data_IF_957571396422
#
_entry.id   IF_957571396422
#
_cell.length_a   1.000
_cell.length_b   1.000
_cell.length_c   1.000
_cell.angle_alpha   90.00
_cell.angle_beta   90.00
_cell.angle_gamma   90.00
#
_symmetry.space_group_name_H-M   'P 1'
#
loop_
_entity.id
_entity.type
_entity.pdbx_description
1 polymer ?
#
# COMPACT_ATOMS: atom_id res chain seq x y z
N UNK A 1 -2.70 -19.12 14.21
CA UNK A 1 -3.31 -17.84 13.04
C UNK A 1 -4.82 -17.79 13.50
N UNK A 2 -5.10 -16.36 13.26
CA UNK A 2 -6.65 -15.68 13.34
C UNK A 2 -7.10 -16.22 12.42
N UNK A 3 -8.47 -16.43 12.98
CA UNK A 3 -9.60 -17.09 11.72
C UNK A 3 -9.98 -15.84 10.89
N UNK A 4 -9.73 -14.16 10.88
CA UNK A 4 -9.61 -13.44 9.81
C UNK A 4 -8.13 -13.77 8.73
N UNK A 5 -7.21 -14.15 8.92
CA UNK A 5 -5.82 -14.79 8.10
C UNK A 5 -6.91 -16.35 7.73
N UNK A 6 -7.46 -16.89 7.95
CA UNK A 6 -7.70 -17.72 6.99
C UNK A 6 -8.70 -17.88 6.20
N UNK A 7 -9.81 -16.61 6.88
CA UNK A 7 -10.46 -16.62 5.63
C UNK A 7 -9.78 -15.39 4.21
N UNK A 8 -8.90 -14.69 4.52
CA UNK A 8 -8.05 -13.88 3.79
C UNK A 8 -7.44 -15.06 2.91
N UNK A 9 -7.01 -16.24 2.99
CA UNK A 9 -6.40 -17.33 2.36
C UNK A 9 -6.95 -17.89 1.55
N UNK A 10 -8.61 -18.18 1.99
CA UNK A 10 -9.90 -18.66 0.89
C UNK A 10 -9.92 -17.42 -0.19
N UNK A 11 -9.90 -16.29 -0.02
CA UNK A 11 -10.47 -15.29 -0.79
C UNK A 11 -9.07 -15.14 -2.05
N UNK A 12 -8.00 -14.89 -1.43
CA UNK A 12 -6.92 -15.05 -2.05
C UNK A 12 -6.66 -16.05 -3.18
N UNK A 13 -6.84 -17.32 -3.12
CA UNK A 13 -6.77 -18.58 -3.73
C UNK A 13 -7.74 -18.75 -4.36
N UNK A 14 -9.54 -17.85 -4.25
CA UNK A 14 -10.64 -18.13 -5.11
C UNK A 14 -10.32 -16.72 -6.34
N UNK A 15 -9.98 -15.66 -5.82
CA UNK A 15 -9.26 -14.73 -6.94
C UNK A 15 -8.07 -15.12 -7.79
N UNK A 16 -7.35 -15.69 -7.37
CA UNK A 16 -6.08 -16.67 -8.56
C UNK A 16 -6.65 -17.88 -9.25
N UNK A 17 -7.47 -18.32 -9.07
CA UNK A 17 -8.36 -19.61 -9.90
C UNK A 17 -9.38 -18.78 -10.78
N UNK A 18 -10.23 -17.53 -10.12
CA UNK A 18 -10.57 -16.92 -11.60
C UNK A 18 -9.92 -16.19 -12.30
N UNK A 19 -9.13 -15.34 -11.96
CA UNK A 19 -8.26 -14.75 -13.14
C UNK A 19 -7.32 -15.84 -13.95
N UNK A 20 -7.20 -17.12 -13.17
CA UNK A 20 -6.66 -18.30 -14.54
C UNK A 20 -7.79 -18.26 -15.59
N UNK A 21 -8.68 -18.38 -15.06
CA UNK A 21 -10.18 -18.49 -15.73
C UNK A 21 -10.78 -17.99 -17.14
N UNK A 22 -9.91 -16.21 -16.72
CA UNK A 22 -10.37 -15.04 -17.67
C UNK A 22 -9.15 -15.27 -18.69
N UNK A 23 -7.80 -15.20 -18.44
CA UNK A 23 -6.58 -15.55 -19.08
C UNK A 23 -7.06 -16.55 -20.29
N UNK A 24 -7.56 -17.62 -19.55
CA UNK A 24 -7.49 -18.84 -20.68
C UNK A 24 -8.82 -18.64 -21.62
N UNK A 25 -9.66 -17.83 -21.11
CA UNK A 25 -10.64 -17.43 -21.71
C UNK A 25 -10.48 -16.16 -23.06
N UNK A 26 -10.03 -15.61 -22.57
CA UNK A 26 -9.13 -14.27 -23.33
C UNK A 26 -8.20 -14.78 -24.32
N UNK A 27 -7.37 -15.78 -23.86
CA UNK A 27 -6.28 -16.65 -25.15
C UNK A 27 -7.07 -17.68 -25.98
N UNK A 28 -8.02 -17.98 -25.59
CA UNK A 28 -9.08 -18.97 -27.01
C UNK A 28 -9.61 -17.63 -27.47
N UNK A 29 -9.92 -16.77 -27.49
CA UNK A 29 -10.44 -15.41 -28.47
C UNK A 29 -9.06 -14.76 -28.96
N UNK A 30 -7.97 -14.70 -28.75
CA UNK A 30 -7.17 -13.96 -29.73
C UNK A 30 -6.37 -14.86 -30.48
N UNK A 31 -6.87 -16.33 -30.78
CA UNK A 31 -6.22 -17.23 -31.90
C UNK A 31 -6.63 -17.14 -33.15
N UNK A 32 -7.73 -15.76 -33.16
CA UNK A 32 -8.44 -15.80 -34.28
C UNK A 32 -8.13 -14.54 -35.37
N UNK A 33 -6.93 -13.37 -34.50
CA UNK A 33 -6.77 -12.21 -35.42
C UNK A 33 -5.05 -12.45 -35.59
N UNK A 34 -4.50 -11.89 -36.80
CA UNK A 34 -3.33 -12.37 -37.00
C UNK A 34 -2.22 -11.29 -36.16
N UNK A 35 -0.96 -11.49 -36.70
CA UNK A 35 0.01 -11.04 -36.14
C UNK A 35 0.92 -9.61 -36.14
N UNK A 36 0.03 -8.63 -35.32
CA UNK A 36 0.46 -7.76 -35.63
C UNK A 36 2.23 -6.77 -34.96
N UNK A 37 2.80 -6.65 -36.34
CA UNK A 37 4.45 -6.43 -36.51
C UNK A 37 4.96 -5.96 -34.84
N UNK A 38 6.19 -6.53 -34.35
CA UNK A 38 7.09 -5.97 -33.17
C UNK A 38 7.72 -4.74 -33.89
N UNK A 39 7.64 -3.38 -33.06
CA UNK A 39 8.76 -2.46 -33.29
C UNK A 39 10.12 -2.74 -32.84
N UNK A 40 11.17 -3.38 -33.27
CA UNK A 40 12.18 -3.01 -32.31
C UNK A 40 12.75 -1.90 -31.77
N UNK A 41 13.36 -1.22 -30.73
CA UNK A 41 13.41 -0.24 -30.13
C UNK A 41 15.16 -0.56 -30.57
N UNK A 42 15.74 0.61 -31.23
CA UNK A 42 17.22 0.92 -31.55
C UNK A 42 17.71 1.18 -30.04
N UNK A 43 19.11 0.31 -29.93
CA UNK A 43 19.55 1.34 -28.91
C UNK A 43 20.88 2.03 -29.75
N UNK A 44 20.72 3.13 -29.30
CA UNK A 44 21.19 4.46 -29.52
C UNK A 44 22.44 4.56 -28.81
N UNK A 45 23.86 3.77 -28.71
CA UNK A 45 25.41 4.05 -28.04
C UNK A 45 25.43 5.64 -28.06
N UNK A 46 24.98 6.18 -27.21
CA UNK A 46 26.26 8.01 -27.06
C UNK A 46 27.39 7.68 -26.39
N UNK A 47 28.66 7.60 -27.07
CA UNK A 47 29.80 8.01 -26.29
C UNK A 47 30.19 9.14 -26.58
N UNK A 48 30.13 10.22 -25.41
CA UNK A 48 31.02 11.04 -25.64
C UNK A 48 32.25 11.14 -25.59
N UNK A 49 33.19 11.68 -26.25
CA UNK A 49 34.70 11.65 -25.84
C UNK A 49 35.14 12.73 -24.39
N UNK A 50 35.41 12.70 -23.64
CA UNK A 50 36.10 12.98 -22.67
C UNK A 50 37.65 13.85 -23.15
N UNK A 51 37.52 14.86 -22.97
CA UNK A 51 39.31 16.08 -23.49
C UNK A 51 39.95 16.03 -22.28
N UNK A 52 40.92 15.80 -22.62
CA UNK A 52 42.40 15.32 -22.22
C UNK A 52 42.46 17.12 -21.72
N UNK A 53 42.87 17.22 -20.40
CA UNK A 53 43.63 18.52 -19.60
C UNK A 53 44.73 17.34 -18.54
N UNK A 54 45.62 18.03 -18.83
CA UNK A 54 47.32 18.02 -17.98
C UNK A 54 47.29 18.23 -16.35
N UNK A 55 47.83 17.55 -15.75
CA UNK A 55 47.84 17.77 -14.67
C UNK A 55 48.61 19.48 -14.27
N UNK A 56 48.25 19.97 -13.02
CA UNK A 56 48.87 21.29 -12.64
C UNK A 56 49.68 20.40 -11.71
N UNK A 57 50.96 20.68 -11.52
CA UNK A 57 52.13 21.16 -9.71
C UNK A 57 51.55 21.49 -9.08
N UNK A 58 51.52 21.69 -8.18
CA UNK A 58 51.14 22.29 -6.79
C UNK A 58 51.23 21.39 -5.65
N UNK A 59 52.11 21.78 -4.49
CA UNK A 59 51.98 20.73 -3.22
C UNK A 59 51.34 21.73 -2.26
N UNK A 60 50.11 21.44 -2.12
CA UNK A 60 49.08 21.94 -1.41
C UNK A 60 49.45 20.50 -0.24
N UNK A 61 49.31 21.96 1.60
CA UNK A 61 49.59 20.48 2.48
C UNK A 61 47.67 19.57 2.77
N UNK A 62 47.92 18.31 2.48
CA UNK A 62 46.15 17.52 2.66
C UNK A 62 46.38 17.59 4.05
N UNK A 63 45.33 18.80 4.75
CA UNK A 63 44.55 18.20 5.14
C UNK A 63 43.29 17.33 5.23
N UNK A 64 43.21 16.61 5.93
CA UNK A 64 42.29 15.36 5.42
C UNK A 64 40.63 15.80 5.48
N UNK A 65 40.40 16.19 4.33
CA UNK A 65 39.15 16.25 3.88
C UNK A 65 38.60 15.07 3.76
N UNK A 66 38.37 14.13 4.91
CA UNK A 66 36.91 12.97 4.82
C UNK A 66 36.73 12.76 3.54
N UNK A 67 37.12 12.34 2.18
CA UNK A 67 36.33 12.18 0.69
C UNK A 67 34.52 11.75 1.40
N UNK A 68 33.90 12.92 0.66
CA UNK A 68 32.43 12.58 0.49
C UNK A 68 31.72 11.00 0.51
N UNK A 69 32.37 10.24 -0.33
CA UNK A 69 32.33 9.33 -0.74
C UNK A 69 32.68 8.22 0.74
N UNK A 70 33.45 8.34 1.35
CA UNK A 70 33.93 7.39 2.68
C UNK A 70 32.60 7.17 3.83
N UNK A 71 32.37 8.94 3.69
CA UNK A 71 31.27 8.74 4.69
C UNK A 71 30.09 8.47 4.44
N UNK A 72 29.58 8.51 3.04
CA UNK A 72 28.26 8.41 2.62
C UNK A 72 28.29 6.33 2.88
N UNK A 73 29.60 5.67 2.70
CA UNK A 73 29.66 4.31 2.95
C UNK A 73 29.69 4.03 4.17
N UNK A 74 29.94 4.87 5.77
CA UNK A 74 30.41 4.64 6.37
C UNK A 74 28.74 4.39 7.03
N UNK A 75 28.11 5.75 7.00
CA UNK A 75 26.61 6.03 7.30
C UNK A 75 25.99 5.09 6.93
N UNK A 76 25.96 4.40 5.35
CA UNK A 76 25.07 2.91 4.92
C UNK A 76 25.39 2.19 5.53
N UNK A 77 26.51 1.81 6.00
CA UNK A 77 27.26 0.13 6.84
C UNK A 77 26.25 0.55 8.01
N UNK A 78 27.04 1.19 8.74
CA UNK A 78 26.42 1.43 10.06
C UNK A 78 24.70 1.06 10.32
N UNK A 79 23.61 2.25 9.52
CA UNK A 79 22.80 1.68 9.31
C UNK A 79 21.90 0.66 9.01
N UNK A 80 22.43 -0.14 7.72
CA UNK A 80 22.34 -1.47 7.58
C UNK A 80 22.14 -2.56 8.74
N UNK A 81 23.44 -2.23 9.49
CA UNK A 81 23.67 -3.03 10.59
C UNK A 81 22.93 -2.80 11.57
N UNK A 82 22.70 -1.57 11.83
CA UNK A 82 21.54 -1.82 13.18
C UNK A 82 20.38 -1.58 12.49
N UNK A 83 19.85 -1.18 11.92
CA UNK A 83 18.31 -1.50 11.51
C UNK A 83 17.84 -2.04 10.11
N UNK A 84 16.87 -2.65 9.68
CA UNK A 84 15.78 -2.92 8.89
C UNK A 84 15.15 -1.66 8.36
N UNK A 85 15.32 -0.95 7.28
CA UNK A 85 14.39 -0.12 6.78
C UNK A 85 13.66 -0.83 5.38
N UNK A 86 12.22 0.00 5.06
CA UNK A 86 11.69 -0.24 4.20
C UNK A 86 10.60 1.00 3.41
N UNK A 87 10.33 0.79 2.40
CA UNK A 87 9.84 2.10 2.35
C UNK A 87 7.91 1.55 1.78
N UNK A 88 6.94 2.40 2.64
CA UNK A 88 5.86 2.09 2.20
C UNK A 88 5.27 2.89 1.04
N UNK A 89 4.52 2.28 0.13
CA UNK A 89 4.02 2.86 -1.08
C UNK A 89 2.85 3.24 -1.03
N UNK A 90 2.56 2.89 0.09
CA UNK A 90 0.58 3.51 0.05
C UNK A 90 1.20 4.87 1.43
N UNK A 91 1.96 4.83 2.64
CA UNK A 91 1.42 6.09 3.21
C UNK A 91 2.92 7.08 2.77
N UNK A 92 3.78 6.53 1.53
CA UNK A 92 5.61 7.10 1.11
C UNK A 92 5.91 7.28 2.01
N UNK A 93 6.18 6.65 3.36
CA UNK A 93 7.13 7.00 4.42
C UNK A 93 8.09 5.51 4.90
N UNK A 94 9.22 6.10 5.31
CA UNK A 94 10.33 5.08 5.32
C UNK A 94 10.01 4.70 6.81
N UNK A 95 9.64 3.26 6.97
CA UNK A 95 9.83 2.69 7.98
C UNK A 95 11.49 2.04 8.65
N UNK A 96 11.19 1.57 9.70
CA UNK A 96 12.34 0.99 10.12
C UNK A 96 12.54 -0.18 11.46
N UNK A 97 13.06 -0.88 12.06
CA UNK A 97 12.75 -1.87 12.74
C UNK A 97 14.29 -1.97 13.41
N UNK A 98 14.75 -2.34 14.50
CA UNK A 98 16.24 -2.95 15.46
C UNK A 98 16.28 -4.20 14.40
N UNK A 99 17.17 -4.38 13.80
CA UNK A 99 18.00 -5.57 12.72
C UNK A 99 17.66 -7.29 13.87
N UNK A 100 17.99 -6.58 15.32
CA UNK A 100 18.46 -7.83 15.75
C UNK A 100 16.97 -7.66 16.81
N UNK A 101 16.12 -7.17 16.56
CA UNK A 101 14.42 -7.24 16.92
C UNK A 101 13.58 -7.76 15.68
N UNK A 102 13.46 -8.60 15.23
CA UNK A 102 12.64 -8.96 14.22
C UNK A 102 11.45 -9.35 14.61
N UNK A 103 11.11 -9.34 15.97
CA UNK A 103 9.63 -9.49 16.52
C UNK A 103 8.97 -7.93 16.44
N UNK A 104 9.45 -7.08 16.77
CA UNK A 104 9.12 -6.19 16.67
C UNK A 104 8.65 -5.53 15.33
N UNK A 105 7.51 -4.71 15.52
CA UNK A 105 7.20 -4.35 14.17
C UNK A 105 7.98 -2.83 13.54
N UNK A 106 7.59 -2.59 11.93
CA UNK A 106 8.33 -1.69 11.61
C UNK A 106 6.98 -0.16 11.62
N UNK A 107 8.25 0.97 12.39
CA UNK A 107 7.49 2.26 12.80
C UNK A 107 8.16 3.12 11.87
N UNK A 108 7.41 3.77 11.61
CA UNK A 108 7.60 5.45 10.62
C UNK A 108 8.97 6.10 11.23
N UNK A 109 9.83 6.46 10.06
CA UNK A 109 11.11 7.09 10.78
C UNK A 109 10.50 8.92 10.73
N UNK A 110 10.40 9.26 12.30
CA UNK A 110 10.21 10.71 12.07
C UNK A 110 11.51 11.38 12.44
N UNK A 111 11.31 12.30 12.61
CA UNK A 111 12.67 13.59 13.13
C UNK A 111 13.13 12.97 14.45
N UNK A 112 12.45 12.36 14.95
CA UNK A 112 13.28 11.76 16.37
C UNK A 112 13.85 10.60 16.15
N UNK A 113 13.64 9.92 15.51
CA UNK A 113 14.13 8.58 15.17
C UNK A 113 15.56 9.35 14.79
N UNK A 114 15.00 10.03 13.69
CA UNK A 114 16.76 10.27 12.57
C UNK A 114 17.38 11.20 13.41
N UNK A 115 17.18 11.83 14.66
CA UNK A 115 17.80 12.41 15.66
C UNK A 115 18.77 11.23 16.40
N UNK A 116 17.96 10.72 17.26
CA UNK A 116 18.52 8.82 17.38
C UNK A 116 19.76 8.44 16.64
N UNK A 117 19.69 8.35 15.42
CA UNK A 117 19.89 7.32 14.48
C UNK A 117 21.66 8.36 14.40
N UNK A 118 21.71 9.64 14.24
CA UNK A 118 22.64 10.27 14.45
C UNK A 118 23.27 10.31 15.77
N UNK A 119 23.09 10.70 16.62
CA UNK A 119 23.40 10.13 18.35
C UNK A 119 24.27 9.09 18.19
N UNK A 120 23.86 7.84 17.52
CA UNK A 120 24.25 6.68 17.55
C UNK A 120 25.29 6.50 16.68
N UNK A 121 25.56 7.30 15.53
CA UNK A 121 26.30 7.16 15.05
C UNK A 121 27.54 8.01 15.09
N UNK A 122 27.30 8.88 15.92
CA UNK A 122 28.66 9.64 16.82
C UNK A 122 28.98 8.50 17.60
N UNK A 123 27.90 8.11 18.21
CA UNK A 123 28.65 7.48 19.27
C UNK A 123 29.31 5.93 18.85
N UNK A 124 29.38 5.88 17.59
CA UNK A 124 30.60 4.75 16.93
C UNK A 124 31.45 5.85 16.64
N UNK A 125 31.59 6.87 16.25
CA UNK A 125 32.90 7.63 15.67
C UNK A 125 32.60 8.64 14.50
N UNK A 126 31.17 7.97 13.92
CA UNK A 126 31.06 8.59 12.24
C UNK A 126 30.56 9.75 12.74
N UNK A 127 31.40 10.95 11.90
CA UNK A 127 31.24 12.30 12.24
C UNK A 127 30.16 12.84 10.96
N UNK A 128 28.72 12.47 10.67
CA UNK A 128 27.61 12.54 10.26
C UNK A 128 26.59 13.71 10.89
N UNK A 129 25.77 13.97 9.81
CA UNK A 129 25.00 14.96 10.38
C UNK A 129 23.50 14.41 10.27
N UNK A 130 22.25 14.97 10.52
CA UNK A 130 20.85 14.49 10.05
C UNK A 130 20.46 14.51 8.87
N UNK A 131 21.46 15.15 7.72
CA UNK A 131 21.01 15.21 6.04
C UNK A 131 22.03 14.08 5.88
N UNK A 132 23.32 13.78 6.23
CA UNK A 132 23.49 12.45 5.66
C UNK A 132 23.22 11.58 6.10
N UNK A 133 22.41 10.84 7.20
CA UNK A 133 21.32 9.94 7.26
C UNK A 133 19.88 10.30 6.60
N UNK A 134 19.63 11.11 6.39
CA UNK A 134 18.10 11.55 5.18
C UNK A 134 18.49 11.06 4.02
N UNK A 135 20.08 11.42 3.65
CA UNK A 135 19.85 10.69 1.95
C UNK A 135 19.73 9.62 1.85
N UNK A 136 20.37 8.69 2.73
CA UNK A 136 20.19 7.09 3.04
C UNK A 136 18.70 6.91 2.70
N UNK A 137 18.44 7.14 4.07
CA UNK A 137 16.31 6.81 4.50
C UNK A 137 15.56 7.20 3.58
N UNK A 138 16.05 8.40 2.77
CA UNK A 138 14.84 8.26 2.07
C UNK A 138 15.37 8.55 0.83
N UNK A 139 16.47 7.70 0.31
CA UNK A 139 16.84 7.37 -1.10
C UNK A 139 16.10 5.92 -2.01
N UNK A 140 16.10 5.74 -2.78
CA UNK A 140 15.61 4.50 -3.76
C UNK A 140 16.43 3.16 -3.80
N UNK A 141 17.78 3.81 -2.50
CA UNK A 141 17.88 2.26 -1.51
C UNK A 141 17.61 1.96 -0.74
N UNK A 142 16.52 2.15 -0.38
CA UNK A 142 15.64 1.51 0.97
C UNK A 142 14.57 0.09 0.13
N UNK A 143 14.64 -0.56 0.39
CA UNK A 143 13.49 -1.34 -0.69
C UNK A 143 11.77 -1.59 -0.30
N UNK A 144 11.43 -0.96 -1.49
CA UNK A 144 9.92 -0.50 -1.37
C UNK A 144 9.25 -1.71 -1.04
N UNK A 145 8.05 -1.59 -0.40
CA UNK A 145 7.17 -2.37 -0.10
C UNK A 145 5.62 -2.57 -0.13
N UNK A 146 4.80 -3.01 -0.75
CA UNK A 146 2.89 -2.46 -0.60
C UNK A 146 2.40 -3.47 0.45
N UNK A 147 2.03 -2.89 1.45
CA UNK A 147 1.41 -3.68 2.54
C UNK A 147 0.39 -4.33 2.31
N UNK A 148 -0.49 -4.46 1.51
CA UNK A 148 -1.87 -5.50 1.36
C UNK A 148 -0.74 -6.71 0.38
N UNK A 149 -0.21 -6.10 -1.02
CA UNK A 149 0.52 -7.39 -1.16
C UNK A 149 1.55 -8.44 -0.32
N UNK A 150 2.21 -7.74 0.11
CA UNK A 150 3.13 -8.37 0.69
C UNK A 150 2.23 -9.44 2.24
N UNK A 151 1.45 -8.51 2.59
CA UNK A 151 0.16 -9.62 3.59
C UNK A 151 -0.20 -10.58 2.42
N UNK A 152 -0.66 -10.56 1.45
CA UNK A 152 -1.91 -11.75 0.39
C UNK A 152 -0.43 -12.64 0.19
N UNK A 153 0.68 -12.19 0.16
CA UNK A 153 2.09 -13.13 -0.36
C UNK A 153 2.61 -13.81 0.38
N UNK A 154 2.50 -13.22 1.86
CA UNK A 154 3.06 -14.07 3.24
C UNK A 154 2.18 -15.33 3.84
N UNK A 155 0.79 -15.26 2.81
CA UNK A 155 -0.55 -15.96 3.53
C UNK A 155 -0.29 -17.31 3.55
N UNK A 156 0.07 -18.47 4.08
CA UNK A 156 -0.05 -19.87 3.93
C UNK A 156 -0.52 -20.05 2.75
N UNK A 157 -0.43 -21.46 2.32
CA UNK A 157 -1.92 -22.14 1.52
C UNK A 157 -3.12 -22.69 2.34
N UNK A 158 -3.93 -22.40 1.35
CA UNK A 158 -5.48 -22.87 1.39
C UNK A 158 -5.82 -24.18 1.83
N UNK A 159 -6.50 -24.14 3.11
CA UNK A 159 -6.75 -25.29 3.44
C UNK A 159 -7.66 -26.40 2.99
N UNK A 160 -8.34 -25.81 2.46
CA UNK A 160 -9.78 -26.37 1.46
C UNK A 160 -11.19 -26.07 2.49
N UNK A 161 -10.94 -25.36 3.56
CA UNK A 161 -11.99 -25.23 4.08
C UNK A 161 -12.71 -24.06 4.49
N UNK A 162 -14.26 -23.96 3.65
CA UNK A 162 -14.85 -22.94 3.62
C UNK A 162 -15.28 -21.98 4.67
N UNK A 163 -14.89 -20.81 5.14
CA UNK A 163 -14.60 -19.73 6.33
C UNK A 163 -15.64 -18.75 5.79
N UNK A 164 -15.89 -18.42 4.46
CA UNK A 164 -16.29 -17.04 3.84
C UNK A 164 -17.88 -17.38 4.17
N UNK A 165 -18.22 -18.44 4.06
CA UNK A 165 -19.33 -18.19 3.78
C UNK A 165 -19.78 -18.56 5.78
N UNK A 166 -19.32 -19.14 6.44
CA UNK A 166 -19.66 -19.10 7.90
C UNK A 166 -19.31 -17.36 8.20
N UNK A 167 -18.27 -16.54 7.75
CA UNK A 167 -18.30 -15.10 8.13
C UNK A 167 -19.62 -14.65 7.51
N UNK A 168 -20.01 -14.74 6.23
CA UNK A 168 -21.18 -13.91 5.75
C UNK A 168 -22.61 -14.49 7.04
N UNK A 169 -22.90 -16.09 6.88
CA UNK A 169 -24.16 -16.02 7.75
C UNK A 169 -23.71 -15.61 9.18
N UNK A 170 -22.76 -14.96 9.90
CA UNK A 170 -22.62 -14.12 11.25
C UNK A 170 -23.58 -13.23 11.11
N UNK A 171 -24.17 -12.35 9.91
CA UNK A 171 -24.82 -11.47 9.18
C UNK A 171 -26.14 -11.98 9.08
N UNK A 172 -26.37 -12.93 8.47
CA UNK A 172 -27.61 -13.46 7.52
C UNK A 172 -27.60 -14.97 7.22
N UNK A 173 -28.81 -15.90 7.36
CA UNK A 173 -28.89 -16.54 6.39
C UNK A 173 -28.99 -16.52 5.08
N UNK A 174 -29.66 -15.41 4.52
CA UNK A 174 -29.91 -14.91 3.27
C UNK A 174 -28.96 -15.52 2.20
N UNK A 175 -29.12 -16.61 1.01
CA UNK A 175 -28.39 -16.48 0.42
C UNK A 175 -27.67 -15.09 -1.15
N UNK A 176 -28.66 -14.56 -1.12
CA UNK A 176 -28.59 -13.58 -1.48
C UNK A 176 -27.55 -12.78 -1.03
N UNK A 177 -27.29 -12.17 0.22
CA UNK A 177 -26.55 -12.03 0.90
C UNK A 177 -25.40 -12.59 1.40
N UNK A 178 -25.13 -13.95 1.53
CA UNK A 178 -24.13 -14.71 1.26
C UNK A 178 -23.55 -14.81 -0.01
N UNK A 179 -23.88 -14.74 -1.07
CA UNK A 179 -23.19 -14.92 -2.18
C UNK A 179 -22.71 -13.20 -2.76
N UNK A 180 -23.44 -12.28 -2.70
CA UNK A 180 -23.22 -10.75 -2.52
C UNK A 180 -22.38 -10.59 -1.72
N UNK A 181 -22.01 -11.01 -0.63
CA UNK A 181 -20.68 -10.92 0.10
C UNK A 181 -19.47 -11.52 -0.43
N UNK A 182 -19.86 -12.46 -0.56
CA UNK A 182 -18.63 -13.04 -0.90
C UNK A 182 -18.17 -12.61 -2.20
N UNK A 183 -18.96 -12.17 -3.47
CA UNK A 183 -18.37 -11.68 -4.58
C UNK A 183 -18.07 -10.30 -3.52
N UNK A 184 -18.49 -9.51 -2.63
CA UNK A 184 -17.80 -8.10 -2.28
C UNK A 184 -16.38 -8.69 -1.86
N UNK A 185 -16.53 -9.39 -1.32
CA UNK A 185 -14.90 -10.21 -0.56
C UNK A 185 -13.78 -10.53 -1.48
N UNK A 186 -14.66 -10.80 -2.47
CA UNK A 186 -13.25 -11.17 -4.01
C UNK A 186 -12.95 -9.50 -4.10
N UNK A 187 -13.85 -8.60 -4.75
CA UNK A 187 -13.81 -7.24 -5.14
C UNK A 187 -12.56 -6.45 -4.81
N UNK A 188 -13.22 -6.70 -3.15
CA UNK A 188 -12.19 -5.99 -2.34
C UNK A 188 -10.55 -6.85 -2.46
N UNK A 189 -10.07 -7.65 -2.47
CA UNK A 189 -9.24 -8.34 -2.32
C UNK A 189 -8.59 -8.12 -3.83
N UNK A 190 -8.87 -8.26 -5.16
CA UNK A 190 -8.61 -7.42 -6.18
C UNK A 190 -8.13 -6.20 -6.65
N UNK A 191 -9.14 -5.31 -5.80
CA UNK A 191 -8.80 -4.31 -5.08
C UNK A 191 -7.53 -3.61 -4.22
N UNK A 192 -7.25 -4.50 -3.50
CA UNK A 192 -6.11 -4.73 -2.88
C UNK A 192 -4.99 -5.49 -3.47
N UNK A 193 -5.02 -5.90 -4.50
CA UNK A 193 -3.47 -6.41 -5.42
C UNK A 193 -3.94 -5.67 -6.67
N UNK A 194 -4.32 -4.63 -6.61
CA UNK A 194 -4.39 -3.89 -8.24
C UNK A 194 -4.78 -4.60 -9.28
N UNK A 195 -5.68 -5.46 -8.94
CA UNK A 195 -5.78 -6.38 -10.16
C UNK A 195 -7.74 -5.80 -10.73
N UNK A 196 -8.02 -4.69 -10.61
CA UNK A 196 -9.37 -4.23 -10.74
C UNK A 196 -9.63 -3.48 -12.05
N UNK A 197 -7.96 -3.72 -12.95
CA UNK A 197 -8.42 -3.22 -14.15
C UNK A 197 -8.93 -2.03 -14.49
N UNK A 198 -9.97 -1.59 -14.98
CA UNK A 198 -10.71 -0.55 -15.45
C UNK A 198 -11.70 -0.30 -14.10
N UNK A 199 -11.72 -1.16 -13.76
CA UNK A 199 -13.16 -1.16 -13.25
C UNK A 199 -12.76 -1.16 -11.56
N UNK A 200 -12.89 -0.34 -10.69
CA UNK A 200 -12.84 -0.33 -9.12
C UNK A 200 -14.25 -1.36 -8.07
N UNK A 201 -13.48 -1.52 -7.14
CA UNK A 201 -15.04 -2.30 -6.77
C UNK A 201 -15.59 -0.57 -6.16
N UNK A 202 -17.28 -1.25 -6.72
CA UNK A 202 -17.60 0.08 -6.69
C UNK A 202 -18.78 -0.16 -5.97
N UNK A 203 -19.31 -1.44 -5.16
CA UNK A 203 -19.93 -1.99 -4.39
C UNK A 203 -19.81 -1.65 -2.73
N UNK A 204 -20.96 -1.35 -2.12
CA UNK A 204 -20.33 -1.38 -0.65
C UNK A 204 -21.98 -1.92 0.57
N UNK A 205 -21.56 -3.29 1.22
CA UNK A 205 -22.42 -3.98 1.90
C UNK A 205 -22.81 -2.86 2.94
N UNK A 206 -24.43 -2.74 2.88
CA UNK A 206 -24.59 -1.99 4.15
C UNK A 206 -24.72 -2.66 5.18
N UNK A 207 -24.81 -3.06 6.34
CA UNK A 207 -25.48 -3.73 7.41
C UNK A 207 -26.55 -3.11 8.25
N UNK A 208 -27.34 -3.16 8.30
CA UNK A 208 -28.75 -2.43 8.61
C UNK A 208 -29.52 -3.12 9.79
N UNK A 209 -29.67 -2.77 10.88
CA UNK A 209 -30.42 -3.36 11.98
C UNK A 209 -31.03 -1.60 13.08
N UNK A 210 -32.43 -1.73 13.12
CA UNK A 210 -32.65 -1.22 13.79
C UNK A 210 -32.10 -1.15 15.76
N UNK A 211 -31.70 -2.01 15.84
CA UNK A 211 -31.25 -2.16 17.39
C UNK A 211 -29.66 -1.70 17.85
N UNK A 212 -29.56 -1.25 18.33
CA UNK A 212 -28.16 -0.86 19.24
C UNK A 212 -27.69 -1.89 19.58
N UNK A 213 -26.37 -1.84 19.38
CA UNK A 213 -25.68 -3.20 20.41
C UNK A 213 -25.35 -3.97 19.47
N UNK A 214 -25.66 -4.25 18.61
CA UNK A 214 -25.71 -5.42 17.40
C UNK A 214 -23.86 -5.46 16.57
N UNK A 215 -23.44 -5.29 17.12
CA UNK A 215 -21.73 -4.91 17.00
C UNK A 215 -21.94 -4.83 15.09
N UNK A 216 -22.53 -4.22 14.15
CA UNK A 216 -21.70 -3.84 12.98
C UNK A 216 -20.64 -3.54 12.86
N UNK A 217 -20.14 -2.37 13.62
CA UNK A 217 -18.76 -1.63 13.26
C UNK A 217 -18.11 -2.55 13.67
N UNK A 218 -18.21 -3.23 14.58
CA UNK A 218 -16.93 -4.22 14.84
C UNK A 218 -17.05 -5.32 14.29
N UNK A 219 -17.90 -5.89 13.31
CA UNK A 219 -18.00 -7.04 12.78
C UNK A 219 -17.01 -6.01 11.19
N UNK A 220 -17.38 -4.79 10.53
CA UNK A 220 -16.51 -4.52 9.79
C UNK A 220 -15.17 -4.11 10.05
N UNK A 221 -14.93 -3.46 11.20
CA UNK A 221 -13.32 -4.20 12.04
C UNK A 221 -12.73 -4.94 11.52
N UNK A 222 -13.91 -6.25 12.20
CA UNK A 222 -13.14 -7.33 12.14
C UNK A 222 -12.40 -7.75 11.07
N UNK A 223 -12.97 -7.54 9.85
CA UNK A 223 -12.92 -7.96 8.18
C UNK A 223 -11.36 -7.77 8.01
N UNK A 224 -10.95 -6.54 8.73
CA UNK A 224 -9.27 -5.98 8.32
C UNK A 224 -8.25 -7.07 9.61
N UNK A 225 -7.37 -7.76 8.67
CA UNK A 225 -6.36 -8.68 9.32
C UNK A 225 -5.36 -7.83 10.01
N UNK A 226 -5.24 -8.14 11.52
CA UNK A 226 -4.95 -6.62 12.37
C UNK A 226 -3.32 -6.50 12.07
N UNK A 227 -2.58 -6.80 11.01
CA UNK A 227 -1.02 -6.72 10.38
C UNK A 227 -1.41 -5.12 9.63
N UNK A 228 -2.84 -5.56 9.39
CA UNK A 228 -3.58 -4.31 8.40
C UNK A 228 -4.23 -3.58 9.23
N UNK A 229 -4.69 -3.81 10.15
CA UNK A 229 -5.66 -2.61 11.33
C UNK A 229 -5.33 -1.05 11.18
N UNK A 230 -3.98 -0.43 10.55
CA UNK A 230 -3.66 0.67 10.52
C UNK A 230 -4.46 1.28 8.93
N UNK A 231 -4.79 0.41 8.39
CA UNK A 231 -5.70 0.72 6.86
C UNK A 231 -7.06 0.61 6.67
N UNK A 232 -7.60 0.95 8.25
CA UNK A 232 -9.00 0.83 8.52
C UNK A 232 -9.50 1.80 9.09
N UNK A 233 -10.70 2.67 8.11
CA UNK A 233 -10.86 3.73 8.96
C UNK A 233 -12.93 4.04 8.96
N UNK A 234 -13.13 4.13 9.95
CA UNK A 234 -14.31 4.94 10.21
C UNK A 234 -14.62 6.42 10.20
N UNK A 235 -16.16 6.43 9.85
CA UNK A 235 -16.64 7.61 9.60
C UNK A 235 -15.66 8.51 8.49
N UNK A 236 -15.90 8.28 7.36
CA UNK A 236 -15.38 9.01 6.32
C UNK A 236 -16.21 10.11 5.94
N UNK A 237 -15.33 10.96 6.11
CA UNK A 237 -16.29 12.60 5.76
C UNK A 237 -15.78 12.53 4.34
N UNK A 238 -17.26 13.14 3.65
CA UNK A 238 -17.50 13.22 2.37
C UNK A 238 -17.25 14.87 2.55
N UNK A 239 -16.04 15.64 3.54
CA UNK A 239 -15.68 17.26 2.51
C UNK A 239 -14.48 17.70 1.87
N UNK A 240 -14.65 18.89 0.96
CA UNK A 240 -13.70 19.06 0.17
C UNK A 240 -12.06 19.08 1.10
N UNK A 241 -12.42 19.68 2.44
CA UNK A 241 -11.12 19.48 3.80
C UNK A 241 -10.69 18.18 4.04
N UNK A 242 -11.63 17.12 3.75
CA UNK A 242 -11.07 15.24 4.18
C UNK A 242 -10.37 15.17 2.89
N UNK A 243 -10.69 15.65 2.29
CA UNK A 243 -9.16 15.06 1.03
C UNK A 243 -9.87 13.66 0.89
N UNK A 244 -10.54 12.99 0.98
CA UNK A 244 -11.31 12.25 0.28
C UNK A 244 -10.34 11.13 -0.52
N UNK A 245 -10.25 11.49 -1.58
CA UNK A 245 -9.02 10.90 -2.52
C UNK A 245 -7.99 10.38 -1.93
N UNK A 246 -7.72 11.55 -0.95
CA UNK A 246 -5.91 10.48 -0.30
C UNK A 246 -6.08 8.90 0.47
N UNK A 247 -7.59 9.14 1.01
CA UNK A 247 -7.87 8.38 2.14
C UNK A 247 -7.96 6.86 0.96
N UNK A 248 -8.61 7.45 -0.42
CA UNK A 248 -9.14 6.22 -0.86
C UNK A 248 -7.82 5.41 -1.73
N UNK A 249 -6.64 6.44 -1.72
CA UNK A 249 -5.27 5.18 -1.99
C UNK A 249 -4.32 5.17 -0.90
N UNK A 250 -4.78 5.59 -0.04
CA UNK A 250 -3.90 5.06 1.36
C UNK A 250 -4.92 3.93 2.22
N UNK A 251 -5.95 3.62 2.37
CA UNK A 251 -6.67 3.07 3.55
C UNK A 251 -7.60 1.61 2.38
N UNK A 252 -7.23 0.81 2.92
CA UNK A 252 -8.00 -0.90 2.47
C UNK A 252 -9.28 -0.78 2.58
N UNK A 253 -10.21 -0.25 3.66
CA UNK A 253 -11.12 -0.51 3.79
C UNK A 253 -11.85 0.80 4.49
N UNK A 254 -12.56 1.43 4.11
CA UNK A 254 -13.33 2.49 4.77
C UNK A 254 -14.82 2.04 5.15
N UNK A 255 -15.21 2.45 6.87
CA UNK A 255 -16.68 2.13 7.02
C UNK A 255 -17.38 3.61 7.14
N UNK A 256 -18.50 3.66 6.09
CA UNK A 256 -19.66 4.34 6.18
C UNK A 256 -20.27 4.04 7.58
N UNK A 257 -19.93 4.14 8.53
CA UNK A 257 -20.84 4.56 9.70
C UNK A 257 -21.91 5.28 9.73
N UNK A 258 -22.97 4.94 10.70
CA UNK A 258 -24.50 5.74 10.10
C UNK A 258 -24.54 6.13 9.22
N UNK A 259 -24.74 4.96 7.83
CA UNK A 259 -24.94 5.73 6.57
C UNK A 259 -26.10 6.18 6.61
N UNK A 260 -27.28 6.15 6.82
CA UNK A 260 -28.47 6.88 7.22
C UNK A 260 -28.40 8.74 7.28
N UNK A 261 -27.50 9.04 8.04
CA UNK A 261 -26.92 10.41 8.44
C UNK A 261 -26.20 10.69 6.99
N UNK A 262 -26.01 10.36 5.96
CA UNK A 262 -25.25 10.66 4.90
C UNK A 262 -26.11 11.79 4.19
N UNK A 263 -26.32 12.84 3.59
CA UNK A 263 -27.12 14.08 3.33
C UNK A 263 -26.99 13.53 1.51
N UNK A 264 -28.49 13.98 0.80
CA UNK A 264 -28.46 13.85 -0.27
C UNK A 264 -27.72 14.55 -1.33
N UNK A 265 -27.25 15.58 -0.60
CA UNK A 265 -26.13 16.46 -1.27
C UNK A 265 -24.25 15.56 -1.51
N UNK A 266 -24.26 14.49 -0.29
CA UNK A 266 -23.00 13.97 -0.33
C UNK A 266 -23.05 12.61 -0.98
N UNK A 267 -24.27 12.12 -1.90
CA UNK A 267 -24.62 10.71 -2.55
C UNK A 267 -23.98 10.77 -4.17
N UNK A 268 -24.17 12.28 -4.36
CA UNK A 268 -23.10 12.63 -5.68
C UNK A 268 -21.79 12.04 -5.71
N UNK A 269 -20.95 12.66 -4.72
CA UNK A 269 -19.49 13.19 -4.35
C UNK A 269 -19.47 11.38 -4.05
N UNK A 270 -20.05 10.47 -3.29
CA UNK A 270 -19.71 9.37 -2.93
C UNK A 270 -19.89 8.15 -3.73
N UNK A 271 -20.83 8.74 -4.78
CA UNK A 271 -20.74 7.69 -5.79
C UNK A 271 -19.62 7.51 -6.98
N UNK A 272 -19.44 9.06 -7.34
CA UNK A 272 -17.83 9.27 -8.00
C UNK A 272 -16.83 8.84 -7.32
N UNK A 273 -15.99 8.83 -6.04
CA UNK A 273 -15.21 8.04 -4.94
C UNK A 273 -15.87 6.84 -5.68
N UNK A 274 -16.81 6.15 -4.95
CA UNK A 274 -17.00 4.40 -5.56
C UNK A 274 -16.35 3.84 -6.97
N UNK A 275 -17.05 4.85 -7.68
CA UNK A 275 -16.27 4.62 -9.31
C UNK A 275 -15.01 5.04 -9.77
N UNK A 276 -14.28 5.69 -8.69
CA UNK A 276 -13.11 6.06 -9.39
C UNK A 276 -11.75 4.72 -9.36
N UNK A 277 -11.09 4.09 -10.31
CA UNK A 277 -10.29 3.25 -10.46
C UNK A 277 -8.76 3.90 -10.11
N UNK A 278 -8.72 5.19 -10.39
CA UNK A 278 -7.30 5.87 -10.18
C UNK A 278 -7.92 7.18 -9.87
N UNK A 279 -6.72 7.68 -8.89
CA UNK A 279 -6.97 8.98 -8.08
C UNK A 279 -5.63 9.91 -8.44
N UNK A 280 -6.27 11.24 -9.14
CA UNK A 280 -5.45 12.30 -9.20
C UNK A 280 -4.87 13.07 -7.89
N UNK A 281 -4.05 12.86 -7.26
CA UNK A 281 -3.70 13.23 -5.92
C UNK A 281 -2.08 13.83 -6.24
N UNK A 282 -2.39 14.88 -5.42
CA UNK A 282 -1.52 16.61 -5.24
C UNK A 282 -1.09 16.59 -3.67
N UNK A 283 0.48 16.30 -3.69
CA UNK A 283 0.78 16.43 -2.37
C UNK A 283 0.86 18.03 -1.83
N UNK A 284 0.67 18.01 -0.71
CA UNK A 284 0.95 19.48 -0.62
C UNK A 284 2.21 19.96 -0.32
N UNK A 285 2.40 21.07 -0.92
CA UNK A 285 3.60 21.68 -1.16
C UNK A 285 4.37 21.25 -2.93
N UNK A 286 3.37 20.37 -3.48
CA UNK A 286 3.98 19.71 -4.20
C UNK A 286 3.23 20.27 -5.77
N UNK A 287 3.66 20.64 -6.63
CA UNK A 287 2.97 21.17 -8.19
C UNK A 287 2.24 20.30 -8.91
N UNK A 288 2.93 18.68 -8.62
CA UNK A 288 2.58 17.70 -9.87
C UNK A 288 1.71 16.67 -9.45
N UNK A 289 0.77 16.51 -9.84
CA UNK A 289 -0.72 15.23 -10.01
C UNK A 289 0.37 13.87 -9.76
N UNK A 290 -0.26 13.05 -8.92
CA UNK A 290 0.13 11.65 -9.13
C UNK A 290 -1.01 10.84 -9.10
N UNK A 291 -1.30 10.14 -10.46
CA UNK A 291 -2.25 9.08 -10.38
C UNK A 291 -1.50 7.80 -9.59
N UNK A 292 -2.31 7.89 -8.79
CA UNK A 292 -2.20 6.44 -8.18
C UNK A 292 -3.82 5.51 -7.71
N UNK A 293 -3.44 4.13 -7.92
CA UNK A 293 -4.45 3.52 -7.83
C UNK A 293 -5.50 3.64 -6.81
N UNK A 294 -6.56 3.38 -6.38
CA UNK A 294 -7.56 3.64 -5.81
C UNK A 294 -7.06 1.79 -4.70
N UNK A 295 -7.32 1.65 -3.68
CA UNK A 295 -7.01 0.83 -3.06
C UNK A 295 -7.89 0.39 -1.97
N UNK A 296 -8.97 1.48 -1.74
CA UNK A 296 -10.22 1.61 -0.62
C UNK A 296 -11.27 0.52 -1.16
N UNK A 297 -12.06 -0.43 -0.40
CA UNK A 297 -13.28 -0.43 -0.64
C UNK A 297 -14.40 -0.15 0.43
N UNK A 298 -15.41 0.08 0.30
CA UNK A 298 -16.53 0.34 0.78
C UNK A 298 -17.82 -0.47 1.65
N UNK A 299 -17.46 -0.35 2.96
CA UNK A 299 -18.86 -1.07 3.45
C UNK A 299 -19.48 0.06 4.63
N UNK A 300 -21.03 -0.39 4.98
CA UNK A 300 -20.84 0.70 5.83
C UNK A 300 -22.07 0.15 6.78
N UNK A 301 -22.94 0.71 7.98
CA UNK A 301 -23.27 0.45 8.68
C UNK A 301 -25.08 1.42 8.85
N UNK A 302 -25.57 1.11 9.52
CA UNK A 302 -26.93 1.89 9.13
C UNK A 302 -27.99 1.34 10.63
N UNK A 303 -28.97 2.64 11.12
CA UNK A 303 -29.86 2.01 12.40
C UNK A 303 -31.17 2.77 11.44
N UNK A 304 -31.43 2.56 10.15
CA UNK A 304 -32.74 2.66 9.57
C UNK A 304 -32.78 1.56 8.45
#
# INVERSE_FOLDING_TARGET
MNAITLIWRQVLKELKLFQMKENKEDAVEKTDKEPQKTLKCHEDKYTVPLPDTAPPTGREKETERKQPVRLTQEVRTFLQKQYDFRYNLLTEETEYRPANKRAVPFEPVSKRELNTFCMEAHDQGISCWDKDLSRYIYSTCIPEYHPFRLYMEELPGWDGTDRLEALAQRVSDNQLWIKSFHTWMLGLTAQWMGMTGIHANSVAPILVSSEQGRQKSTFCKALMPPALSRYYMDNLKLSAQGKPERLLAEMGLLNMDEFDKYGTQQMPLLKNLMQMANLNICKAYQKNFRNLPRIASFIGTSNR
#
